data_IF_456053863132
#
_entry.id   IF_456053863132
#
_cell.length_a   1.000
_cell.length_b   1.000
_cell.length_c   1.000
_cell.angle_alpha   90.00
_cell.angle_beta   90.00
_cell.angle_gamma   90.00
#
_symmetry.space_group_name_H-M   'P 1'
#
loop_
_entity.id
_entity.type
_entity.pdbx_description
1 polymer ?
#
# COMPACT_ATOMS: atom_id res chain seq x y z
N UNK A 1 14.28 17.32 -16.17
CA UNK A 1 13.51 16.14 -15.54
C UNK A 1 12.22 15.68 -15.63
N UNK A 2 11.18 16.60 -14.82
CA UNK A 2 9.59 16.44 -15.15
C UNK A 2 9.13 16.04 -16.13
N UNK A 3 9.35 16.43 -17.29
CA UNK A 3 8.88 16.60 -18.68
C UNK A 3 9.15 15.52 -19.14
N UNK A 4 10.25 14.95 -18.94
CA UNK A 4 10.53 13.63 -19.82
C UNK A 4 9.98 12.54 -19.19
N UNK A 5 9.24 12.79 -18.03
CA UNK A 5 8.96 11.34 -16.86
C UNK A 5 7.03 11.34 -17.48
N UNK A 6 6.89 12.95 -17.18
CA UNK A 6 5.27 12.98 -17.93
C UNK A 6 5.26 12.50 -18.69
N UNK A 7 6.18 12.58 -20.17
CA UNK A 7 5.90 12.41 -21.41
C UNK A 7 5.94 10.30 -21.89
N UNK A 8 6.77 10.14 -20.63
CA UNK A 8 6.63 8.32 -21.04
C UNK A 8 5.35 8.16 -20.10
N UNK A 9 5.04 8.36 -18.77
CA UNK A 9 3.70 8.55 -18.45
C UNK A 9 2.75 8.26 -19.40
N UNK A 10 2.27 9.55 -20.16
CA UNK A 10 1.25 9.70 -21.24
C UNK A 10 1.31 8.84 -22.35
N UNK A 11 2.75 8.37 -23.39
CA UNK A 11 2.48 7.55 -23.86
C UNK A 11 1.93 5.95 -22.90
N UNK A 12 2.49 5.46 -21.94
CA UNK A 12 2.14 4.44 -21.74
C UNK A 12 0.59 4.73 -21.21
N UNK A 13 0.23 5.38 -20.43
CA UNK A 13 -1.55 5.49 -20.49
C UNK A 13 -1.94 5.61 -21.92
N UNK A 14 -1.46 6.47 -22.93
CA UNK A 14 -2.23 5.86 -24.60
C UNK A 14 -2.32 4.82 -24.81
N UNK A 15 -0.89 3.79 -24.91
CA UNK A 15 -0.73 2.50 -25.23
C UNK A 15 -2.02 1.67 -24.49
N UNK A 16 -2.16 1.98 -22.72
CA UNK A 16 -2.86 1.20 -22.68
C UNK A 16 -3.90 2.24 -21.92
N UNK A 17 -5.12 2.49 -22.52
CA UNK A 17 -6.47 2.97 -22.03
C UNK A 17 -7.32 2.59 -20.94
N UNK A 18 -7.15 1.25 -20.98
CA UNK A 18 -7.95 0.13 -20.33
C UNK A 18 -7.00 0.38 -18.54
N UNK A 19 -5.64 0.35 -18.49
CA UNK A 19 -5.15 1.13 -17.23
C UNK A 19 -5.09 2.16 -16.82
N UNK A 20 -5.77 3.47 -18.03
CA UNK A 20 -6.07 4.50 -17.73
C UNK A 20 -6.99 4.91 -16.75
N UNK A 21 -7.83 4.27 -16.68
CA UNK A 21 -9.03 4.03 -15.63
C UNK A 21 -8.76 2.98 -14.03
N UNK A 22 -7.13 2.58 -14.13
CA UNK A 22 -6.90 1.30 -13.44
C UNK A 22 -6.59 2.61 -12.18
N UNK A 23 -6.03 3.77 -12.41
CA UNK A 23 -5.39 4.59 -11.75
C UNK A 23 -6.47 5.13 -10.79
N UNK A 24 -7.71 4.99 -11.10
CA UNK A 24 -8.95 5.79 -10.36
C UNK A 24 -9.38 4.73 -9.20
N UNK A 25 -8.86 3.48 -9.06
CA UNK A 25 -9.96 2.54 -8.38
C UNK A 25 -9.15 1.92 -7.01
N UNK A 26 -7.79 2.77 -6.95
CA UNK A 26 -7.03 2.17 -5.69
C UNK A 26 -7.23 3.98 -4.73
N UNK A 27 -8.16 4.36 -3.68
CA UNK A 27 -7.78 5.13 -3.17
C UNK A 27 -7.41 4.55 -1.53
N UNK A 28 -5.88 4.62 -1.73
CA UNK A 28 -4.98 4.24 -0.20
C UNK A 28 -5.93 5.11 0.80
N UNK A 29 -5.79 4.60 1.93
CA UNK A 29 -6.57 4.58 3.21
C UNK A 29 -5.63 6.38 3.35
N UNK A 30 -5.65 7.23 4.13
CA UNK A 30 -5.09 7.84 3.87
C UNK A 30 -5.31 9.40 3.31
N UNK A 31 -5.36 9.02 1.70
CA UNK A 31 -5.74 10.01 0.51
C UNK A 31 -7.29 9.65 -0.18
N UNK A 32 -7.86 11.02 -0.83
CA UNK A 32 -8.64 11.28 -1.31
C UNK A 32 -8.24 11.79 -2.55
N UNK A 33 -9.04 11.65 -3.83
CA UNK A 33 -9.23 12.29 -4.62
C UNK A 33 -8.90 13.83 -4.71
N UNK A 34 -8.26 14.85 -5.70
CA UNK A 34 -8.36 16.47 -5.88
C UNK A 34 -9.84 16.47 -6.41
N UNK A 35 -10.63 16.87 -6.23
CA UNK A 35 -11.94 17.12 -6.90
C UNK A 35 -12.24 17.62 -8.05
N UNK A 36 -10.87 18.90 -8.53
CA UNK A 36 -11.10 19.35 -9.88
C UNK A 36 -9.62 19.12 -10.74
N UNK A 37 -8.63 18.58 -10.13
CA UNK A 37 -7.26 17.85 -11.18
C UNK A 37 -7.38 16.49 -10.67
N UNK A 38 -7.77 15.96 -12.01
CA UNK A 38 -7.44 14.53 -12.52
C UNK A 38 -6.12 14.06 -12.20
N UNK A 39 -6.30 12.46 -11.78
CA UNK A 39 -5.04 11.94 -10.92
C UNK A 39 -4.34 12.52 -10.00
N UNK A 40 -4.46 13.45 -8.84
CA UNK A 40 -4.22 13.82 -8.10
C UNK A 40 -4.74 13.70 -7.00
N UNK A 41 -3.72 13.44 -5.74
CA UNK A 41 -4.55 12.83 -4.44
C UNK A 41 -4.29 13.93 -3.34
N UNK A 42 -4.96 14.45 -2.92
CA UNK A 42 -4.98 14.96 -1.28
C UNK A 42 -4.77 14.14 -0.21
N UNK A 43 -4.31 15.02 0.86
CA UNK A 43 -4.56 14.08 2.12
C UNK A 43 -6.01 14.21 2.85
N UNK A 44 -6.22 12.83 3.42
CA UNK A 44 -7.50 12.70 4.05
C UNK A 44 -7.38 13.35 5.42
N UNK A 45 -7.65 14.39 5.79
CA UNK A 45 -7.53 14.60 7.19
C UNK A 45 -8.17 13.53 8.43
N UNK A 46 -9.28 13.03 8.44
CA UNK A 46 -10.06 12.85 9.01
C UNK A 46 -8.90 10.92 9.39
N UNK A 47 -8.58 10.33 8.65
CA UNK A 47 -7.73 9.33 8.37
C UNK A 47 -6.09 9.21 8.59
N UNK A 48 -5.44 10.72 8.10
CA UNK A 48 -4.15 10.86 8.62
C UNK A 48 -3.45 10.56 9.28
N UNK A 49 -4.10 10.74 10.93
CA UNK A 49 -3.55 10.41 12.00
C UNK A 49 -3.18 8.78 12.19
N UNK A 50 -4.39 8.30 11.99
CA UNK A 50 -4.26 6.85 12.01
C UNK A 50 -3.12 6.20 11.18
N UNK A 51 -2.90 6.39 9.95
CA UNK A 51 -2.12 6.30 9.47
C UNK A 51 -0.98 6.45 9.70
N UNK A 52 -0.27 7.60 10.09
CA UNK A 52 0.92 8.26 10.79
C UNK A 52 1.04 7.11 11.84
N UNK A 53 0.57 7.40 13.10
CA UNK A 53 0.11 5.94 14.14
C UNK A 53 0.43 4.71 14.04
N UNK A 54 -0.08 4.08 12.62
CA UNK A 54 0.58 2.83 12.31
C UNK A 54 2.14 2.58 11.98
N UNK A 55 2.61 3.90 10.98
CA UNK A 55 3.74 3.85 10.68
C UNK A 55 4.49 3.60 11.80
N UNK A 56 4.66 4.79 12.53
CA UNK A 56 5.05 5.49 14.25
C UNK A 56 5.37 3.70 15.07
N UNK A 57 4.17 3.23 15.20
CA UNK A 57 4.18 1.61 15.92
C UNK A 57 4.67 0.89 15.30
N UNK A 58 4.90 0.83 13.88
CA UNK A 58 5.67 -0.35 13.68
C UNK A 58 7.32 -0.22 13.55
N UNK A 59 7.90 1.40 13.31
CA UNK A 59 8.95 2.25 13.56
C UNK A 59 9.43 1.66 15.15
N UNK A 60 8.72 1.93 15.60
CA UNK A 60 8.96 1.65 17.59
C UNK A 60 9.36 0.22 17.49
N UNK A 61 8.94 -0.62 16.52
CA UNK A 61 9.04 -1.98 16.88
C UNK A 61 8.10 -2.87 17.02
N UNK A 62 7.06 -2.64 17.31
CA UNK A 62 5.33 -2.95 17.61
C UNK A 62 5.79 -4.31 16.10
N UNK A 63 5.29 -5.12 16.50
CA UNK A 63 4.55 -6.69 15.52
C UNK A 63 3.54 -6.35 14.79
N UNK A 64 3.28 -6.78 13.45
CA UNK A 64 2.35 -6.91 13.18
C UNK A 64 0.64 -7.06 13.82
N UNK A 65 1.07 -8.20 14.25
CA UNK A 65 0.06 -9.00 14.90
C UNK A 65 -1.10 -7.88 16.11
N UNK A 66 -0.04 -6.95 16.97
CA UNK A 66 -0.03 -6.40 17.64
C UNK A 66 -0.57 -4.68 17.35
N UNK A 67 -0.15 -4.56 16.60
CA UNK A 67 -0.80 -3.34 15.21
C UNK A 67 -2.22 -3.65 14.82
N UNK A 68 -2.15 -4.50 14.64
CA UNK A 68 -3.69 -5.40 14.11
C UNK A 68 -4.62 -5.60 15.11
N UNK A 69 -4.36 -5.93 16.61
CA UNK A 69 -4.98 -5.89 17.26
C UNK A 69 -5.24 -4.77 17.90
N UNK A 70 -4.36 -3.66 17.86
CA UNK A 70 -4.85 -2.36 18.28
C UNK A 70 -6.19 -1.85 17.64
N UNK A 71 -5.88 -1.68 16.58
CA UNK A 71 -6.61 -1.40 15.34
C UNK A 71 -8.30 -1.89 15.59
N UNK A 72 -8.30 -3.47 15.75
CA UNK A 72 -9.34 -3.94 15.61
C UNK A 72 -10.46 -3.48 17.04
N UNK A 73 -9.12 -3.53 18.78
CA UNK A 73 -9.57 -3.35 19.71
C UNK A 73 -10.32 -2.38 19.75
N UNK A 74 -9.86 -1.14 18.74
CA UNK A 74 -10.23 0.15 18.63
C UNK A 74 -11.02 0.42 18.04
N UNK A 75 -11.45 -0.76 17.06
CA UNK A 75 -12.71 -0.71 16.13
C UNK A 75 -12.61 -0.24 14.86
N UNK A 76 -11.30 0.43 14.98
CA UNK A 76 -10.92 1.19 13.45
C UNK A 76 -11.37 -0.21 12.23
N UNK A 77 -12.17 0.84 11.10
CA UNK A 77 -11.99 -0.26 9.89
C UNK A 77 -10.97 -0.31 8.89
N UNK A 78 -10.93 -1.07 7.84
CA UNK A 78 -10.13 -1.87 7.53
C UNK A 78 -10.26 -0.80 6.61
N UNK A 79 -9.41 -0.63 5.34
CA UNK A 79 -9.00 0.37 4.03
C UNK A 79 -10.65 -0.02 3.07
N UNK A 80 -10.74 -1.30 3.73
CA UNK A 80 -11.65 -1.92 2.32
C UNK A 80 -13.60 -1.30 3.27
N UNK A 81 -13.47 -1.30 4.65
CA UNK A 81 -14.45 -0.75 5.46
C UNK A 81 -14.70 0.76 5.07
N UNK A 82 -13.31 1.26 5.34
CA UNK A 82 -13.45 2.84 5.33
C UNK A 82 -13.99 3.74 3.65
N UNK A 83 -13.83 2.96 2.60
CA UNK A 83 -13.91 2.71 1.38
C UNK A 83 -15.28 2.79 1.15
N UNK A 84 -16.10 1.79 1.58
CA UNK A 84 -17.65 1.50 1.66
C UNK A 84 -18.18 2.77 2.67
N UNK A 85 -17.82 3.11 3.57
CA UNK A 85 -18.42 3.41 4.60
C UNK A 85 -18.35 4.81 5.04
N UNK A 86 -17.21 5.29 4.43
CA UNK A 86 -16.65 6.60 4.71
C UNK A 86 -16.69 7.02 6.40
N UNK A 87 -16.45 5.81 6.85
CA UNK A 87 -16.22 6.07 8.44
C UNK A 87 -15.27 5.04 9.19
N UNK A 88 -14.45 6.11 9.77
CA UNK A 88 -13.04 5.62 10.78
C UNK A 88 -12.86 4.64 11.48
N UNK A 89 -13.83 4.75 12.58
CA UNK A 89 -14.13 4.11 13.59
C UNK A 89 -15.49 4.06 13.43
N UNK A 90 -16.17 2.69 13.89
CA UNK A 90 -17.44 2.00 14.05
C UNK A 90 -17.63 1.10 15.43
N UNK A 91 -18.17 1.52 16.27
CA UNK A 91 -18.58 0.61 17.78
C UNK A 91 -19.35 0.12 17.17
N UNK A 92 -20.08 -0.35 16.34
CA UNK A 92 -20.99 -1.12 15.61
C UNK A 92 -20.42 -2.26 15.05
N UNK A 93 -18.85 -2.30 14.75
CA UNK A 93 -18.07 -3.04 13.68
C UNK A 93 -17.99 -4.67 13.80
N UNK A 94 -18.77 -5.12 12.95
CA UNK A 94 -19.19 -6.41 12.63
C UNK A 94 -18.72 -6.93 11.50
N UNK A 95 -17.77 -6.20 10.88
CA UNK A 95 -16.97 -6.63 9.49
C UNK A 95 -15.57 -5.70 9.29
N UNK A 96 -15.31 -5.98 8.17
CA UNK A 96 -14.44 -5.32 7.77
C UNK A 96 -13.11 -4.72 9.03
N UNK A 97 -12.53 -5.62 9.35
CA UNK A 97 -11.50 -6.20 10.32
C UNK A 97 -10.32 -5.33 9.61
N UNK A 98 -8.77 -5.24 10.07
CA UNK A 98 -7.84 -4.97 10.04
C UNK A 98 -6.90 -7.12 10.06
N UNK A 99 -6.00 -6.94 8.76
CA UNK A 99 -5.23 -7.96 9.25
C UNK A 99 -4.22 -8.02 8.76
N UNK A 100 -3.09 -8.94 9.18
CA UNK A 100 -1.86 -8.39 9.06
C UNK A 100 -1.33 -8.15 7.16
N UNK A 101 -1.69 -8.90 6.38
CA UNK A 101 -1.85 -8.72 5.03
C UNK A 101 -1.78 -7.76 4.86
N UNK A 102 -3.08 -6.97 4.74
CA UNK A 102 -3.90 -5.77 4.44
C UNK A 102 -2.59 -4.47 4.95
N UNK A 103 -1.99 -4.73 6.41
CA UNK A 103 -1.67 -3.82 7.28
C UNK A 103 0.32 -3.62 6.39
N UNK A 104 0.67 -5.49 6.22
CA UNK A 104 2.15 -5.20 5.31
C UNK A 104 1.96 -4.96 4.23
N UNK A 105 0.78 -5.00 3.07
CA UNK A 105 0.62 -3.85 2.18
C UNK A 105 0.75 -2.73 2.12
N UNK A 106 0.31 -2.14 3.24
CA UNK A 106 -0.04 -1.07 3.86
C UNK A 106 1.83 -0.17 4.08
N UNK A 107 2.46 -0.93 4.88
CA UNK A 107 3.43 -0.40 4.92
C UNK A 107 4.70 -0.93 3.95
N UNK A 108 4.46 -1.24 3.16
CA UNK A 108 5.32 -1.56 1.99
C UNK A 108 5.06 -0.42 0.96
N UNK A 109 3.50 0.26 1.03
CA UNK A 109 3.60 0.87 -0.34
C UNK A 109 3.96 2.36 -0.21
N UNK A 110 4.62 2.80 -1.51
CA UNK A 110 5.56 3.84 -1.51
C UNK A 110 4.84 5.25 -1.58
N UNK A 111 3.23 5.09 -2.04
CA UNK A 111 2.27 6.23 -1.73
C UNK A 111 2.11 7.02 -0.73
N UNK A 112 3.26 6.19 0.53
CA UNK A 112 2.65 7.49 1.61
C UNK A 112 3.94 8.15 2.19
N UNK A 113 4.92 8.43 0.96
CA UNK A 113 5.96 8.94 1.09
C UNK A 113 5.81 9.61 -0.11
N UNK A 114 4.74 10.26 -0.96
CA UNK A 114 4.55 11.16 -1.83
C UNK A 114 4.70 10.23 -3.62
N UNK A 115 4.90 8.85 -3.37
CA UNK A 115 5.75 8.43 -4.86
C UNK A 115 4.40 7.84 -5.23
N UNK A 116 4.11 7.43 -6.51
CA UNK A 116 3.46 7.35 -7.38
C UNK A 116 4.07 5.53 -8.45
N UNK A 117 3.64 4.51 -7.57
CA UNK A 117 4.34 3.45 -8.45
C UNK A 117 3.37 2.59 -9.43
N UNK A 118 3.67 2.35 -10.14
CA UNK A 118 2.68 1.77 -11.51
C UNK A 118 2.72 0.71 -11.93
N UNK A 119 2.58 -0.22 -12.63
CA UNK A 119 3.09 -1.25 -13.10
C UNK A 119 3.34 -2.31 -12.45
N UNK A 120 2.75 -2.79 -11.12
CA UNK A 120 3.23 -3.34 -10.27
C UNK A 120 2.85 -4.79 -10.75
N UNK A 121 1.44 -5.03 -11.52
CA UNK A 121 1.06 -6.22 -12.05
C UNK A 121 0.65 -5.90 -13.47
N UNK A 122 0.82 -7.18 -14.13
CA UNK A 122 0.84 -7.56 -15.69
C UNK A 122 0.29 -8.49 -15.81
N UNK A 123 -0.76 -8.64 -16.66
CA UNK A 123 -1.72 -10.04 -16.81
C UNK A 123 -0.48 -10.64 -17.96
N UNK A 124 -0.34 -11.81 -17.85
CA UNK A 124 0.53 -12.99 -19.17
C UNK A 124 0.10 -12.89 -20.62
N UNK A 125 -1.18 -13.11 -20.45
CA UNK A 125 -1.83 -13.31 -22.16
C UNK A 125 -3.39 -12.65 -21.36
N UNK A 126 -4.01 -12.53 -22.32
CA UNK A 126 -5.51 -12.04 -22.70
C UNK A 126 -6.19 -13.61 -22.87
N UNK A 127 -5.68 -14.85 -23.24
CA UNK A 127 -6.29 -16.13 -22.73
C UNK A 127 -6.41 -16.70 -21.73
N UNK A 128 -4.97 -16.08 -20.61
CA UNK A 128 -5.02 -16.85 -19.64
C UNK A 128 -4.85 -16.18 -18.44
N UNK A 129 -5.54 -14.87 -18.67
CA UNK A 129 -5.79 -14.16 -17.29
C UNK A 129 -5.15 -13.83 -15.81
N UNK A 130 -3.82 -14.87 -16.25
CA UNK A 130 -3.13 -15.21 -14.74
C UNK A 130 -1.78 -13.94 -14.82
N UNK A 131 -2.58 -13.25 -13.23
CA UNK A 131 -1.83 -11.95 -13.20
C UNK A 131 -0.37 -12.25 -12.31
N UNK A 132 0.79 -11.99 -12.88
CA UNK A 132 2.45 -11.56 -12.52
C UNK A 132 2.40 -10.40 -11.95
N UNK A 133 3.27 -10.78 -10.87
CA UNK A 133 4.11 -9.05 -10.38
C UNK A 133 5.10 -9.00 -11.11
N UNK A 134 5.27 -7.35 -11.60
CA UNK A 134 6.09 -6.91 -12.20
C UNK A 134 7.61 -6.74 -11.28
N UNK A 135 8.54 -7.05 -11.67
CA UNK A 135 9.98 -6.48 -11.26
C UNK A 135 10.21 -5.54 -10.76
N UNK A 136 11.16 -4.83 -9.89
CA UNK A 136 10.92 -2.98 -9.44
C UNK A 136 11.71 -2.47 -10.29
N UNK A 137 12.96 -3.17 -10.92
CA UNK A 137 13.43 -2.62 -12.53
C UNK A 137 12.24 -2.13 -13.43
N UNK A 138 11.34 -2.82 -13.69
CA UNK A 138 10.17 -2.36 -14.68
C UNK A 138 8.73 -2.12 -13.99
N UNK A 139 8.71 -1.38 -12.77
CA UNK A 139 7.94 -0.67 -12.48
C UNK A 139 8.17 0.76 -12.69
N UNK A 140 6.99 1.76 -13.06
CA UNK A 140 7.27 2.61 -13.52
C UNK A 140 7.07 3.69 -11.61
N UNK A 141 7.71 4.34 -11.22
CA UNK A 141 7.60 5.23 -10.08
C UNK A 141 8.06 6.66 -10.61
N UNK A 142 7.21 7.59 -10.14
CA UNK A 142 7.22 9.04 -10.13
C UNK A 142 6.89 9.59 -8.85
N UNK A 143 8.54 10.09 -8.36
CA UNK A 143 8.35 10.95 -7.09
C UNK A 143 7.56 12.15 -7.20
N UNK A 144 7.22 12.51 -5.58
CA UNK A 144 6.71 13.58 -5.45
C UNK A 144 5.58 14.15 -5.91
N UNK A 145 4.78 12.97 -6.31
CA UNK A 145 3.49 13.07 -6.71
C UNK A 145 2.27 13.84 -6.35
N UNK A 146 2.28 13.94 -4.73
CA UNK A 146 1.40 14.44 -4.04
C UNK A 146 2.03 14.37 -2.28
N UNK A 147 1.23 15.50 -1.29
CA UNK A 147 1.89 15.39 -0.43
C UNK A 147 2.03 13.86 0.39
N UNK A 148 3.24 14.03 0.67
CA UNK A 148 3.64 12.89 1.98
C UNK A 148 3.28 12.91 3.33
N UNK A 149 2.27 11.60 3.78
CA UNK A 149 1.72 11.73 4.91
C UNK A 149 2.75 10.93 6.14
N UNK A 150 3.55 9.88 5.91
CA UNK A 150 4.77 9.68 5.93
C UNK A 150 6.17 10.20 5.99
N UNK A 151 6.78 10.64 6.97
CA UNK A 151 8.13 11.00 6.49
C UNK A 151 9.40 9.86 5.62
N UNK A 152 9.88 9.81 4.91
CA UNK A 152 11.10 9.11 4.47
C UNK A 152 11.86 8.91 5.44
N UNK A 153 12.10 9.19 6.45
CA UNK A 153 13.15 8.22 7.60
C UNK A 153 12.48 7.32 8.01
N UNK A 154 11.16 7.34 8.41
CA UNK A 154 10.25 6.50 9.54
C UNK A 154 9.89 5.24 8.31
N UNK A 155 9.29 6.00 6.64
CA UNK A 155 9.26 5.07 6.23
C UNK A 155 10.49 3.67 5.63
N UNK A 156 11.63 4.08 5.64
CA UNK A 156 12.52 3.34 5.74
C UNK A 156 13.55 2.72 6.71
N UNK A 157 13.38 3.48 7.54
CA UNK A 157 13.35 2.46 9.17
C UNK A 157 12.38 1.15 9.13
N UNK A 158 11.04 1.49 8.81
CA UNK A 158 9.90 0.23 8.35
C UNK A 158 10.62 -0.58 7.83
N UNK A 159 10.83 -0.17 6.35
CA UNK A 159 11.16 -1.18 5.11
C UNK A 159 12.06 -1.99 5.69
N UNK A 160 13.14 -1.42 6.71
CA UNK A 160 14.54 -2.27 6.97
C UNK A 160 14.01 -3.23 7.89
N UNK A 161 13.06 -3.02 8.88
CA UNK A 161 12.53 -3.91 9.47
C UNK A 161 11.89 -4.85 9.25
N UNK A 162 11.02 -4.69 8.03
CA UNK A 162 10.23 -5.69 7.09
C UNK A 162 11.15 -6.48 6.75
N UNK A 163 12.47 -6.20 6.30
CA UNK A 163 13.43 -7.06 5.44
C UNK A 163 13.77 -8.10 6.86
N UNK A 164 14.05 -7.62 7.68
CA UNK A 164 14.81 -8.01 8.85
C UNK A 164 13.97 -9.16 9.13
N UNK A 165 12.71 -9.36 9.10
CA UNK A 165 11.62 -10.17 9.70
C UNK A 165 11.33 -11.24 8.61
N UNK A 166 11.36 -11.03 7.26
CA UNK A 166 11.18 -11.54 6.39
C UNK A 166 12.07 -12.58 5.89
N UNK A 167 13.27 -11.71 6.44
CA UNK A 167 14.41 -13.08 6.37
C UNK A 167 14.56 -14.09 7.38
N UNK A 168 13.67 -13.95 9.08
CA UNK A 168 13.83 -14.95 9.60
C UNK A 168 12.51 -15.89 9.70
N UNK A 169 11.45 -15.97 8.81
CA UNK A 169 10.44 -16.66 8.03
C UNK A 169 11.40 -17.77 7.08
N UNK A 170 12.66 -17.64 7.16
CA UNK A 170 13.09 -18.45 6.10
C UNK A 170 13.61 -19.71 6.46
N UNK A 171 14.01 -19.86 7.86
CA UNK A 171 14.82 -20.62 8.71
C UNK A 171 13.79 -21.84 8.06
N UNK A 172 14.75 -23.17 7.40
CA UNK A 172 13.81 -24.09 6.71
C UNK A 172 14.27 -24.53 8.21
N UNK A 173 13.36 -24.98 8.45
CA UNK A 173 13.12 -26.44 9.82
C UNK A 173 13.23 -27.55 8.46
N UNK A 174 14.57 -28.07 9.08
CA UNK A 174 15.17 -29.46 8.61
C UNK A 174 14.55 -30.30 9.39
N UNK A 175 13.41 -31.07 8.49
CA UNK A 175 12.74 -31.82 9.92
C UNK A 175 13.66 -33.06 9.86
N UNK A 176 14.62 -33.73 10.34
CA UNK A 176 15.57 -34.77 10.07
C UNK A 176 14.71 -35.97 10.07
N UNK A 177 13.16 -36.13 10.82
CA UNK A 177 12.44 -37.01 10.18
C UNK A 177 10.99 -37.08 8.71
N UNK A 178 11.46 -37.14 7.42
CA UNK A 178 11.05 -37.24 6.61
C UNK A 178 11.32 -38.34 6.03
N UNK A 179 10.93 -39.48 6.60
CA UNK A 179 11.12 -40.86 5.86
C UNK A 179 11.23 -41.94 6.98
N UNK A 180 10.33 -42.38 7.80
CA UNK A 180 10.15 -43.58 8.53
C UNK A 180 8.39 -43.82 8.26
#
# INVERSE_FOLDING_TARGET
MLRIYQRKLEVFIRKNKRMANIYVVFQHIGYKRHPSIKNKLIIDEQVKDIVEKIFDMYANGQGSVEIVNFLNTNKYLSPTGYRKTGIIQDENKTNYDWNEVTLCNMLKNEVYIGNTVQNKKSVVSYKVHKIRTVEKENQIIVNNTHEPIVDKDTFEKVQCILKKRGTNTKLKYDYLLRGL
#
